data_IF_903694851452
#
_entry.id   IF_903694851452
#
_cell.length_a   1.000
_cell.length_b   1.000
_cell.length_c   1.000
_cell.angle_alpha   90.00
_cell.angle_beta   90.00
_cell.angle_gamma   90.00
#
_symmetry.space_group_name_H-M   'P 1'
#
loop_
_entity.id
_entity.type
_entity.pdbx_description
1 polymer ?
#
# COMPACT_ATOMS: atom_id res chain seq x y z
N UNK A 1 -27.67 7.57 12.26
CA UNK A 1 -26.88 8.56 12.82
C UNK A 1 -27.48 9.48 12.66
N UNK A 2 -27.91 10.51 13.22
CA UNK A 2 -28.39 11.79 12.69
C UNK A 2 -27.43 13.12 12.18
N UNK A 3 -26.96 13.83 11.64
CA UNK A 3 -25.94 14.72 10.67
C UNK A 3 -25.51 15.18 12.23
N UNK A 4 -26.06 15.97 13.34
CA UNK A 4 -25.58 16.36 14.40
C UNK A 4 -25.01 15.21 14.82
N UNK A 5 -24.93 13.91 15.02
CA UNK A 5 -23.87 12.91 15.82
C UNK A 5 -22.70 13.00 14.94
N UNK A 6 -22.64 12.86 13.02
CA UNK A 6 -21.51 12.82 12.79
C UNK A 6 -20.84 14.37 12.90
N UNK A 7 -21.02 15.08 13.48
CA UNK A 7 -20.39 16.39 13.12
C UNK A 7 -19.81 17.09 14.85
N UNK A 8 -20.42 16.07 15.67
CA UNK A 8 -20.03 15.62 16.97
C UNK A 8 -18.41 14.84 17.41
N UNK A 9 -18.45 14.14 16.54
CA UNK A 9 -16.91 13.67 16.21
C UNK A 9 -16.23 13.49 15.26
N UNK A 10 -16.93 14.48 13.93
CA UNK A 10 -15.66 15.24 12.90
C UNK A 10 -15.75 16.69 12.47
N UNK A 11 -15.33 17.56 12.90
CA UNK A 11 -15.31 19.12 12.46
C UNK A 11 -16.18 18.87 11.34
N UNK A 12 -15.21 18.40 9.88
CA UNK A 12 -15.83 18.63 8.48
C UNK A 12 -15.68 17.32 8.10
N UNK A 13 -16.07 17.21 6.70
CA UNK A 13 -15.91 15.90 5.73
C UNK A 13 -14.20 15.27 5.25
N UNK A 14 -13.54 16.21 5.22
CA UNK A 14 -11.85 16.47 5.30
C UNK A 14 -11.65 15.92 6.65
N UNK A 15 -11.94 16.12 7.75
CA UNK A 15 -11.11 15.00 9.10
C UNK A 15 -12.02 13.67 9.03
N UNK A 16 -12.77 13.17 8.53
CA UNK A 16 -13.17 11.80 8.09
C UNK A 16 -12.48 11.17 7.00
N UNK A 17 -12.78 12.15 5.98
CA UNK A 17 -11.52 11.29 5.25
C UNK A 17 -10.22 10.96 5.81
N UNK A 18 -9.38 12.08 6.40
CA UNK A 18 -8.05 11.72 6.94
C UNK A 18 -8.71 10.69 8.10
N UNK A 19 -9.55 10.71 8.89
CA UNK A 19 -9.29 9.52 9.66
C UNK A 19 -9.53 8.26 9.12
N UNK A 20 -10.81 7.92 8.28
CA UNK A 20 -10.82 6.40 7.60
C UNK A 20 -9.69 6.41 6.52
N UNK A 21 -8.97 7.09 6.32
CA UNK A 21 -7.87 6.67 5.60
C UNK A 21 -6.69 6.24 6.53
N UNK A 22 -6.68 6.49 7.29
CA UNK A 22 -5.72 6.66 8.73
C UNK A 22 -6.13 5.27 9.06
N UNK A 23 -7.20 4.61 8.92
CA UNK A 23 -7.89 3.31 9.23
C UNK A 23 -7.69 2.19 8.30
N UNK A 24 -7.24 2.72 7.01
CA UNK A 24 -7.15 1.75 6.27
C UNK A 24 -5.42 1.37 5.81
N UNK A 25 -5.05 2.74 6.29
CA UNK A 25 -3.19 2.57 6.46
C UNK A 25 -2.75 1.14 7.67
N UNK A 26 -3.58 1.97 8.73
CA UNK A 26 -2.88 1.04 9.65
C UNK A 26 -3.86 -0.54 9.46
N UNK A 27 -5.00 -0.84 8.90
CA UNK A 27 -4.74 -2.55 8.66
C UNK A 27 -4.28 -2.67 7.70
N UNK A 28 -3.17 -2.07 6.01
CA UNK A 28 -2.75 -2.72 5.51
C UNK A 28 -1.46 -2.65 6.07
N UNK A 29 -0.99 -1.61 6.92
CA UNK A 29 0.72 -1.83 7.67
C UNK A 29 0.49 -3.05 9.02
N UNK A 30 -0.71 -3.33 9.54
CA UNK A 30 -0.60 -4.34 10.26
C UNK A 30 -0.31 -5.75 9.51
N UNK A 31 -1.61 -5.90 8.31
CA UNK A 31 -1.56 -7.08 7.80
C UNK A 31 -0.10 -7.83 7.07
N UNK A 32 0.42 -6.41 6.30
CA UNK A 32 1.70 -6.89 5.66
C UNK A 32 2.69 -7.01 6.82
N UNK A 33 3.25 -6.26 8.10
CA UNK A 33 3.70 -6.77 8.55
C UNK A 33 3.52 -8.13 9.71
N UNK A 34 2.22 -8.61 9.50
CA UNK A 34 2.10 -9.97 9.97
C UNK A 34 2.57 -11.02 8.64
N UNK A 35 2.40 -10.54 7.56
CA UNK A 35 3.02 -11.40 6.39
C UNK A 35 4.63 -11.68 6.21
N UNK A 36 4.92 -10.16 6.84
CA UNK A 36 6.56 -10.41 6.93
C UNK A 36 6.86 -11.42 8.09
N UNK A 37 6.56 -10.95 9.14
CA UNK A 37 6.92 -11.83 10.40
C UNK A 37 6.51 -13.26 10.37
N UNK A 38 5.52 -13.97 9.78
CA UNK A 38 5.19 -15.20 8.94
C UNK A 38 5.79 -15.76 8.05
N UNK A 39 7.10 -14.84 7.70
CA UNK A 39 7.35 -15.14 6.21
C UNK A 39 9.17 -14.64 6.82
N UNK A 40 9.22 -14.64 8.27
CA UNK A 40 10.42 -14.04 8.83
C UNK A 40 11.98 -14.93 8.08
N UNK A 41 11.79 -16.75 7.81
CA UNK A 41 12.90 -17.39 7.74
C UNK A 41 13.02 -17.54 6.17
N UNK A 42 11.79 -17.03 5.32
CA UNK A 42 11.89 -17.37 3.93
C UNK A 42 13.08 -16.78 3.29
N UNK A 43 13.15 -16.91 2.21
CA UNK A 43 13.93 -16.00 1.45
C UNK A 43 13.04 -15.04 0.86
N UNK A 44 14.33 -13.80 0.36
CA UNK A 44 13.21 -12.57 0.17
C UNK A 44 11.91 -12.54 -1.00
N UNK A 45 12.49 -13.49 -2.21
CA UNK A 45 11.56 -13.52 -2.66
C UNK A 45 10.53 -13.80 -2.30
N UNK A 46 9.69 -14.97 -1.25
CA UNK A 46 8.83 -15.25 -0.94
C UNK A 46 8.75 -14.08 0.49
N UNK A 47 9.16 -13.57 0.91
CA UNK A 47 8.79 -12.36 1.53
C UNK A 47 8.29 -10.89 1.10
N UNK A 48 8.92 -10.60 -0.13
CA UNK A 48 8.24 -9.67 -0.91
C UNK A 48 6.66 -9.98 -1.47
N UNK A 49 6.70 -11.03 -1.71
CA UNK A 49 5.45 -11.78 -2.52
C UNK A 49 4.35 -11.61 -1.44
N UNK A 50 4.61 -12.49 0.00
CA UNK A 50 3.85 -12.18 0.47
C UNK A 50 3.29 -10.81 1.47
N UNK A 51 4.26 -9.80 1.56
CA UNK A 51 4.37 -8.92 1.56
C UNK A 51 3.06 -7.86 1.29
N UNK A 52 3.50 -8.03 -0.66
CA UNK A 52 2.56 -7.34 -1.27
C UNK A 52 1.33 -7.92 -1.14
N UNK A 53 1.42 -9.44 -1.02
CA UNK A 53 -0.20 -9.98 -1.62
C UNK A 53 -1.18 -9.65 -0.26
N UNK A 54 -0.51 -9.59 0.58
CA UNK A 54 -1.26 -9.32 1.88
C UNK A 54 -1.95 -7.56 2.06
N UNK A 55 -0.58 -6.63 1.63
CA UNK A 55 -0.94 -4.98 1.53
C UNK A 55 -2.55 -4.67 0.61
N UNK A 56 -2.00 -5.50 -0.88
CA UNK A 56 -3.17 -5.87 -2.02
C UNK A 56 -4.68 -6.12 -1.66
N UNK A 57 -4.82 -7.65 -1.30
CA UNK A 57 -5.76 -8.16 -0.60
C UNK A 57 -6.56 -7.48 0.65
N UNK A 58 -5.52 -6.47 1.49
CA UNK A 58 -6.31 -5.80 2.49
C UNK A 58 -6.79 -4.61 1.48
N UNK A 59 -6.35 -3.77 0.88
CA UNK A 59 -6.50 -2.67 0.23
C UNK A 59 -7.70 -2.98 -0.82
N UNK A 60 -7.92 -3.88 -2.02
CA UNK A 60 -8.62 -4.23 -3.08
C UNK A 60 -10.09 -5.12 -2.71
N UNK A 61 -9.41 -5.82 -1.42
CA UNK A 61 -10.85 -6.25 -1.09
C UNK A 61 -12.33 -5.79 -0.75
N UNK A 62 -12.12 -4.89 -0.29
CA UNK A 62 -13.13 -3.58 -0.38
C UNK A 62 -13.02 -2.23 -1.59
N UNK A 63 -14.19 -2.23 -2.29
CA UNK A 63 -13.73 -1.15 -3.03
C UNK A 63 -13.99 0.25 -2.64
N UNK A 64 -14.16 0.51 -1.92
CA UNK A 64 -14.41 1.55 -0.65
C UNK A 64 -12.98 1.86 -0.13
N UNK A 65 -12.42 1.35 0.26
CA UNK A 65 -11.35 1.28 0.79
C UNK A 65 -10.34 1.57 -0.57
N UNK A 66 -10.50 1.16 -1.80
CA UNK A 66 -9.10 1.46 -2.87
C UNK A 66 -9.88 2.36 -3.57
N UNK A 67 -11.05 2.89 -3.27
CA UNK A 67 -11.45 4.29 -3.92
C UNK A 67 -11.09 5.35 -2.64
N UNK A 68 -10.80 5.14 -1.25
CA UNK A 68 -10.31 6.27 -0.35
C UNK A 68 -8.76 6.50 -0.69
N UNK A 69 -8.12 5.22 -0.69
CA UNK A 69 -6.70 5.41 -1.07
C UNK A 69 -5.91 5.71 -1.75
N UNK A 70 -7.00 5.47 -3.35
CA UNK A 70 -6.47 5.80 -4.61
C UNK A 70 -6.77 6.85 -5.39
N UNK A 71 -8.23 7.07 -5.25
CA UNK A 71 -9.25 8.17 -5.86
C UNK A 71 -9.29 9.42 -4.67
N UNK A 72 -9.99 9.18 -3.82
CA UNK A 72 -10.56 10.50 -3.06
C UNK A 72 -8.97 11.13 -2.27
N UNK A 73 -8.32 10.56 -1.88
CA UNK A 73 -7.58 11.55 -1.29
C UNK A 73 -6.56 12.07 -2.15
N UNK A 74 -6.39 11.94 -3.66
CA UNK A 74 -5.20 12.78 -4.58
C UNK A 74 -6.46 14.13 -4.78
N UNK A 75 -5.34 15.10 -4.12
CA UNK A 75 -5.60 16.19 -4.07
C UNK A 75 -6.26 16.98 -3.16
N UNK A 76 -7.18 16.68 -2.68
CA UNK A 76 -8.48 16.87 -1.13
C UNK A 76 -7.76 17.90 -0.45
N UNK A 77 -6.51 18.09 -0.23
CA UNK A 77 -6.06 19.06 0.38
C UNK A 77 -4.88 18.67 1.13
N UNK A 78 -4.19 19.98 1.68
CA UNK A 78 -2.52 20.04 1.66
C UNK A 78 -2.42 18.76 3.48
N UNK A 79 -3.42 18.88 4.26
CA UNK A 79 -3.15 17.89 4.94
C UNK A 79 -3.25 16.16 4.86
N UNK A 80 -4.21 15.95 3.69
CA UNK A 80 -4.62 14.85 3.29
C UNK A 80 -3.19 14.28 2.21
N UNK A 81 -2.59 15.43 1.57
CA UNK A 81 -1.35 14.78 1.09
C UNK A 81 -0.23 14.53 1.92
N UNK A 82 -0.40 15.61 3.19
CA UNK A 82 0.77 15.24 3.52
C UNK A 82 0.96 13.91 4.80
N UNK A 83 -0.48 13.56 5.04
CA UNK A 83 -0.84 11.90 5.33
C UNK A 83 -0.55 10.73 4.50
N UNK A 84 -0.73 11.06 2.87
CA UNK A 84 -0.02 10.44 1.62
C UNK A 84 1.36 10.16 1.61
N UNK A 85 1.95 11.60 2.20
CA UNK A 85 3.43 11.45 1.41
C UNK A 85 4.16 10.67 2.87
N UNK A 86 3.34 10.98 4.27
CA UNK A 86 4.05 10.02 5.14
C UNK A 86 3.94 8.83 5.36
N UNK A 87 2.43 8.27 4.58
CA UNK A 87 2.35 6.68 4.55
C UNK A 87 3.40 5.87 3.62
N UNK A 88 3.40 6.57 2.29
CA UNK A 88 4.41 6.52 1.39
C UNK A 88 5.74 6.62 2.05
N UNK A 89 6.52 7.45 2.88
CA UNK A 89 7.89 7.49 3.20
C UNK A 89 7.86 6.04 4.42
N UNK A 90 6.85 5.47 5.00
CA UNK A 90 6.66 4.52 5.70
C UNK A 90 6.88 3.12 5.19
N UNK A 91 5.99 3.09 3.92
CA UNK A 91 5.95 1.97 2.96
C UNK A 91 7.78 2.03 2.08
N UNK A 92 7.99 3.32 2.23
CA UNK A 92 9.34 2.81 1.54
C UNK A 92 10.52 2.69 2.34
N UNK A 93 10.42 3.19 3.73
CA UNK A 93 11.03 2.07 4.79
C UNK A 93 10.91 1.18 5.24
N UNK A 94 9.73 0.47 4.79
CA UNK A 94 9.65 -1.26 5.07
C UNK A 94 10.29 -1.62 4.04
N UNK A 95 10.24 -1.27 2.84
CA UNK A 95 11.09 -1.86 1.19
C UNK A 95 12.54 -1.92 1.18
N UNK A 96 13.09 -0.35 1.92
CA UNK A 96 14.39 -0.30 2.70
C UNK A 96 14.68 -1.63 3.26
N UNK A 97 13.84 -1.74 4.50
CA UNK A 97 14.74 -2.59 5.73
C UNK A 97 14.67 -4.33 5.09
N UNK A 98 13.46 -4.30 4.20
CA UNK A 98 13.47 -5.76 3.90
C UNK A 98 14.74 -5.90 3.16
N UNK A 99 14.80 -5.24 1.98
CA UNK A 99 16.33 -4.95 1.25
C UNK A 99 17.45 -5.14 1.57
N UNK A 100 17.31 -4.59 2.62
CA UNK A 100 18.77 -4.60 3.51
C UNK A 100 19.06 -6.17 4.41
N UNK A 101 17.63 -6.76 5.13
CA UNK A 101 18.40 -7.94 5.84
C UNK A 101 18.58 -8.76 4.61
N UNK A 102 18.11 -8.49 3.35
CA UNK A 102 18.11 -9.85 2.43
C UNK A 102 19.62 -9.32 1.69
N UNK A 103 20.18 -8.31 1.88
CA UNK A 103 21.63 -7.98 1.26
C UNK A 103 22.74 -9.08 2.77
N UNK A 104 22.20 -8.58 4.00
CA UNK A 104 22.61 -9.25 4.92
C UNK A 104 22.77 -10.88 5.27
N UNK A 105 21.54 -11.34 4.57
CA UNK A 105 21.88 -12.98 4.07
C UNK A 105 21.88 -12.99 3.08
N UNK A 106 22.62 -12.62 2.05
CA UNK A 106 23.44 -12.75 1.06
C UNK A 106 22.25 -13.64 0.10
N UNK A 107 20.90 -12.51 0.10
CA UNK A 107 19.92 -13.63 -0.76
C UNK A 107 20.14 -12.51 -2.14
N UNK A 108 20.35 -10.92 -2.10
CA UNK A 108 20.64 -10.36 -3.25
C UNK A 108 21.44 -9.60 -2.72
N UNK A 109 21.79 -8.64 -3.94
CA UNK A 109 23.01 -7.50 -4.04
C UNK A 109 22.27 -6.66 -3.47
N UNK A 110 22.93 -5.34 -3.20
CA UNK A 110 22.69 -3.61 -2.91
C UNK A 110 21.90 -3.15 -3.93
N UNK A 111 20.83 -2.61 -3.74
CA UNK A 111 20.30 -1.30 -4.72
C UNK A 111 20.25 -0.26 -4.51
N UNK A 112 19.45 0.40 -5.09
CA UNK A 112 18.37 1.97 -4.55
C UNK A 112 17.28 1.56 -4.24
N UNK A 113 16.96 0.69 -2.75
CA UNK A 113 15.63 0.41 -2.81
C UNK A 113 14.76 1.69 -2.73
N UNK A 114 15.06 2.53 -2.09
CA UNK A 114 14.02 4.03 -2.17
C UNK A 114 13.92 4.42 -3.88
N UNK A 115 14.44 3.80 -4.60
CA UNK A 115 14.25 3.99 -5.63
C UNK A 115 13.15 3.30 -6.45
N UNK A 116 13.26 1.88 -6.32
CA UNK A 116 12.70 0.61 -6.43
C UNK A 116 11.31 0.85 -5.73
N UNK A 117 11.25 1.30 -4.63
CA UNK A 117 9.80 0.99 -3.50
C UNK A 117 9.14 2.46 -4.49
N UNK A 118 9.93 3.28 -4.31
CA UNK A 118 9.08 5.09 -5.07
C UNK A 118 8.49 4.13 -6.85
N UNK A 119 9.02 3.72 -7.19
CA UNK A 119 8.72 3.38 -8.57
C UNK A 119 7.38 2.24 -8.39
N UNK A 120 7.62 1.39 -7.46
CA UNK A 120 6.95 0.19 -7.01
C UNK A 120 5.41 1.18 -6.33
N UNK A 121 6.00 1.62 -5.53
CA UNK A 121 3.95 2.48 -4.78
C UNK A 121 3.72 3.23 -6.03
N UNK A 122 4.48 3.81 -6.99
CA UNK A 122 3.64 4.87 -8.25
C UNK A 122 2.90 3.77 -9.19
N UNK A 123 3.57 2.79 -10.06
CA UNK A 123 3.10 1.81 -10.71
C UNK A 123 1.61 1.30 -9.95
N UNK A 124 1.59 1.02 -8.65
CA UNK A 124 0.09 0.43 -8.03
C UNK A 124 -0.47 1.80 -7.51
N UNK A 125 0.00 2.76 -7.35
CA UNK A 125 -1.08 3.83 -7.30
C UNK A 125 -1.62 4.39 -8.72
N UNK A 126 -0.99 4.02 -10.01
CA UNK A 126 -1.33 4.11 -10.78
C UNK A 126 -2.64 3.16 -11.67
N UNK A 127 -2.24 2.12 -11.33
CA UNK A 127 -2.52 1.17 -11.93
C UNK A 127 -4.13 0.44 -10.88
N UNK A 128 -4.05 0.81 -9.65
CA UNK A 128 -5.51 0.60 -8.86
C UNK A 128 -5.99 1.96 -8.89
N UNK A 129 -5.97 2.95 -9.24
CA UNK A 129 -6.28 3.99 -9.46
C UNK A 129 -7.37 3.79 -11.44
N UNK A 130 -6.48 3.35 -12.17
CA UNK A 130 -7.34 3.18 -13.54
C UNK A 130 -7.93 2.07 -13.27
N UNK A 131 -7.91 1.06 -12.68
CA UNK A 131 -8.37 -0.56 -12.35
C UNK A 131 -9.77 -0.11 -11.89
N UNK A 132 -9.65 1.26 -10.82
CA UNK A 132 -11.05 1.61 -10.36
C UNK A 132 -11.87 2.54 -11.01
N UNK A 133 -11.57 3.05 -12.11
CA UNK A 133 -12.20 3.80 -13.26
C UNK A 133 -12.66 3.01 -14.29
N UNK A 134 -12.35 1.69 -14.98
CA UNK A 134 -12.44 0.86 -15.86
C UNK A 134 -13.61 0.30 -15.56
N UNK A 135 -13.96 0.37 -16.48
CA UNK A 135 -15.47 -0.27 -17.29
C UNK A 135 -15.67 -1.35 -18.39
N UNK A 136 -16.22 -2.32 -18.15
CA UNK A 136 -15.85 -3.28 -17.54
C UNK A 136 -14.42 -3.78 -16.64
N UNK A 137 -14.31 -3.89 -15.17
CA UNK A 137 -13.37 -3.90 -14.47
C UNK A 137 -12.97 -5.34 -14.75
N UNK A 138 -11.23 -5.34 -14.98
CA UNK A 138 -10.42 -6.63 -14.87
C UNK A 138 -10.68 -7.58 -13.41
N UNK A 139 -10.54 -8.30 -13.47
CA UNK A 139 -10.57 -9.46 -12.29
C UNK A 139 -9.44 -8.58 -11.38
N UNK A 140 -9.86 -8.84 -9.78
CA UNK A 140 -9.00 -8.47 -9.09
C UNK A 140 -7.74 -9.12 -8.98
N UNK A 141 -8.15 -10.19 -9.34
CA UNK A 141 -6.60 -10.82 -8.70
C UNK A 141 -5.60 -10.73 -10.02
N UNK A 142 -5.85 -10.37 -11.00
CA UNK A 142 -5.09 -10.28 -11.81
C UNK A 142 -3.74 -8.61 -12.00
N UNK A 143 -4.89 -8.00 -11.28
CA UNK A 143 -4.35 -6.83 -10.94
C UNK A 143 -2.81 -6.99 -9.87
N UNK A 144 -3.83 -7.99 -8.91
CA UNK A 144 -2.78 -8.60 -8.06
C UNK A 144 -1.77 -8.95 -8.36
N UNK A 145 -1.90 -10.12 -9.03
CA UNK A 145 -0.55 -10.69 -9.34
C UNK A 145 0.22 -10.17 -10.10
N UNK A 146 -0.39 -9.12 -11.01
CA UNK A 146 0.94 -8.24 -11.87
C UNK A 146 1.67 -7.66 -10.85
N UNK A 147 1.15 -6.72 -9.96
CA UNK A 147 1.76 -6.02 -8.83
C UNK A 147 3.05 -6.59 -8.39
N UNK A 148 2.41 -8.16 -7.81
CA UNK A 148 3.15 -8.73 -6.73
C UNK A 148 4.18 -9.11 -7.68
N UNK A 149 4.58 -9.51 -8.73
CA UNK A 149 4.99 -10.21 -9.95
C UNK A 149 6.24 -9.09 -9.85
N UNK A 150 5.79 -7.52 -10.40
CA UNK A 150 6.32 -6.86 -10.64
C UNK A 150 7.34 -6.32 -9.35
N UNK A 151 6.92 -6.14 -7.72
CA UNK A 151 7.47 -6.18 -6.91
C UNK A 151 8.69 -7.22 -6.81
N UNK A 152 8.35 -8.14 -6.90
CA UNK A 152 9.15 -9.62 -7.11
C UNK A 152 10.66 -9.32 -7.91
N UNK A 153 10.10 -8.83 -9.03
CA UNK A 153 11.08 -8.74 -9.93
C UNK A 153 11.95 -7.96 -9.69
N UNK A 154 11.41 -6.75 -9.08
CA UNK A 154 11.92 -5.42 -8.89
C UNK A 154 13.65 -5.51 -7.72
N UNK A 155 12.67 -6.22 -6.74
CA UNK A 155 13.75 -6.42 -5.73
C UNK A 155 14.99 -7.43 -5.91
N UNK A 156 14.24 -8.94 -6.65
CA UNK A 156 15.14 -10.03 -6.90
C UNK A 156 16.06 -9.86 -7.81
N UNK A 157 15.76 -9.37 -9.09
CA UNK A 157 16.12 -9.51 -10.15
C UNK A 157 18.23 -9.17 -10.18
#
# INVERSE_FOLDING_TARGET
MSTRHFYHEFQNKEAVLLAVHAQVIELAVRSTGEALRRTADRPVRERIGAAVDSYLRTIMADLRRARISFVEVVGASPAVEEQRNAFRELLIGNVRDLGDTAVERGEIKHKDFRFLALAFFGAVNAVVHDWMLTEPRPPEQTVQNSLRDLAVELITA
#
